data_IF_929381658710
#
_entry.id   IF_929381658710
#
_cell.length_a   1.000
_cell.length_b   1.000
_cell.length_c   1.000
_cell.angle_alpha   90.00
_cell.angle_beta   90.00
_cell.angle_gamma   90.00
#
_symmetry.space_group_name_H-M   'P 1'
#
loop_
_entity.id
_entity.type
_entity.pdbx_description
1 polymer ?
#
# COMPACT_ATOMS: atom_id res chain seq x y z
N UNK A 1 -9.99 -7.03 7.18
CA UNK A 1 -10.74 -7.34 6.41
C UNK A 1 -10.38 -8.03 5.05
N UNK A 2 -10.90 -8.88 4.65
CA UNK A 2 -10.07 -10.51 4.19
C UNK A 2 -10.97 -9.55 2.75
N UNK A 3 -9.90 -9.96 1.44
CA UNK A 3 -9.91 -9.41 0.19
C UNK A 3 -9.71 -10.81 -0.37
N UNK A 4 -10.41 -11.22 -2.13
CA UNK A 4 -10.76 -12.09 -2.74
C UNK A 4 -10.76 -11.77 -3.98
N UNK A 5 -9.76 -12.31 -5.35
CA UNK A 5 -9.76 -11.82 -6.36
C UNK A 5 -10.52 -13.30 -7.29
N UNK A 6 -11.56 -13.32 -7.71
CA UNK A 6 -11.93 -14.16 -8.68
C UNK A 6 -11.51 -14.57 -10.05
N UNK A 7 -10.68 -14.88 -11.20
CA UNK A 7 -10.40 -14.17 -12.03
C UNK A 7 -10.32 -12.47 -12.64
N UNK A 8 -9.74 -12.03 -12.11
CA UNK A 8 -9.92 -10.45 -12.26
C UNK A 8 -9.47 -9.98 -13.33
N UNK A 9 -9.99 -9.48 -14.39
CA UNK A 9 -9.35 -8.59 -14.89
C UNK A 9 -9.66 -6.95 -15.31
N UNK A 10 -8.88 -6.18 -15.85
CA UNK A 10 -9.02 -4.90 -15.03
C UNK A 10 -8.17 -3.60 -16.15
N UNK A 11 -8.54 -2.99 -16.70
CA UNK A 11 -8.24 -1.70 -17.41
C UNK A 11 -8.02 -0.66 -16.82
N UNK A 12 -6.25 0.11 -16.63
CA UNK A 12 -5.88 1.14 -15.89
C UNK A 12 -6.95 2.27 -16.60
N UNK A 13 -7.04 2.98 -16.13
CA UNK A 13 -8.51 4.35 -16.11
C UNK A 13 -7.97 5.27 -17.13
N UNK A 14 -6.83 5.26 -17.10
CA UNK A 14 -6.26 6.58 -18.27
C UNK A 14 -5.74 5.79 -19.61
N UNK A 15 -6.33 4.31 -19.70
CA UNK A 15 -5.80 3.71 -21.48
C UNK A 15 -6.93 3.79 -21.98
N UNK A 16 -7.07 3.80 -22.99
CA UNK A 16 -7.83 3.67 -24.27
C UNK A 16 -8.74 2.61 -23.95
N UNK A 17 -10.21 3.05 -24.68
CA UNK A 17 -11.01 1.76 -24.71
C UNK A 17 -10.63 0.17 -24.91
N UNK A 18 -9.81 0.36 -26.50
CA UNK A 18 -9.09 -0.37 -27.33
C UNK A 18 -7.87 -1.64 -26.37
N UNK A 19 -7.42 -0.90 -25.45
CA UNK A 19 -6.33 -1.13 -24.93
C UNK A 19 -6.47 -2.64 -24.31
N UNK A 20 -5.49 -3.18 -24.22
CA UNK A 20 -5.28 -4.45 -23.66
C UNK A 20 -5.91 -4.23 -21.74
N UNK A 21 -6.60 -5.14 -21.16
CA UNK A 21 -6.35 -5.26 -19.60
C UNK A 21 -4.86 -5.01 -19.00
N UNK A 22 -4.60 -4.32 -18.24
CA UNK A 22 -3.58 -3.83 -17.29
C UNK A 22 -3.76 -4.76 -15.76
N UNK A 23 -4.47 -5.90 -16.03
CA UNK A 23 -4.76 -7.28 -15.11
C UNK A 23 -5.71 -7.97 -15.77
N UNK A 24 -4.98 -8.87 -16.12
CA UNK A 24 -5.51 -10.44 -16.63
C UNK A 24 -5.87 -11.62 -15.56
N UNK A 25 -7.01 -11.99 -15.67
CA UNK A 25 -7.16 -13.42 -15.19
C UNK A 25 -6.91 -13.51 -13.72
N UNK A 26 -6.22 -12.44 -13.18
CA UNK A 26 -5.99 -12.46 -12.02
C UNK A 26 -6.93 -13.20 -10.58
N UNK A 27 -6.14 -14.04 -9.89
CA UNK A 27 -6.72 -14.53 -8.83
C UNK A 27 -5.95 -14.18 -7.79
N UNK A 28 -6.35 -13.56 -6.69
CA UNK A 28 -5.74 -13.21 -5.10
C UNK A 28 -6.24 -13.69 -4.00
N UNK A 29 -6.39 -14.02 -2.82
CA UNK A 29 -6.89 -14.27 -1.80
C UNK A 29 -5.97 -13.59 -0.79
N UNK A 30 -6.27 -12.28 0.00
CA UNK A 30 -5.30 -11.80 1.08
C UNK A 30 -6.34 -12.01 2.26
N UNK A 31 -5.83 -12.38 3.50
CA UNK A 31 -6.00 -12.69 4.68
C UNK A 31 -6.88 -11.36 5.85
N UNK A 32 -7.29 -11.37 6.16
CA UNK A 32 -7.65 -9.92 6.96
C UNK A 32 -6.34 -9.94 8.44
N UNK A 33 -6.41 -8.90 8.48
CA UNK A 33 -4.91 -9.16 9.25
C UNK A 33 -3.38 -9.11 8.54
N UNK A 34 -3.61 -9.61 7.27
CA UNK A 34 -2.20 -9.91 6.34
C UNK A 34 -1.44 -8.64 5.82
N UNK A 35 -0.11 -8.70 5.97
CA UNK A 35 0.35 -8.54 5.45
C UNK A 35 1.42 -8.37 3.89
N UNK A 36 0.98 -7.55 2.78
CA UNK A 36 1.51 -8.64 1.56
C UNK A 36 2.10 -7.12 0.49
N UNK A 37 3.37 -7.83 0.21
CA UNK A 37 4.27 -6.53 -0.92
C UNK A 37 3.41 -7.34 -2.35
N UNK A 38 3.60 -6.48 -3.29
CA UNK A 38 2.80 -6.57 -4.83
C UNK A 38 4.49 -5.93 -5.35
N UNK A 39 5.21 -6.50 -6.00
CA UNK A 39 6.43 -6.45 -6.94
C UNK A 39 6.23 -6.59 -8.08
N UNK A 40 6.90 -5.85 -8.95
CA UNK A 40 7.63 -5.95 -10.86
C UNK A 40 7.76 -5.41 -11.47
N UNK A 41 7.56 -5.19 -12.86
CA UNK A 41 8.58 -4.12 -13.15
C UNK A 41 7.50 -2.73 -13.65
N UNK A 42 7.51 -1.55 -14.19
CA UNK A 42 7.02 -0.47 -14.77
C UNK A 42 6.00 -1.02 -15.82
N UNK A 43 5.11 -0.84 -15.24
CA UNK A 43 3.65 -1.25 -16.16
C UNK A 43 3.33 -2.06 -15.99
N UNK A 44 3.74 -3.30 -15.02
CA UNK A 44 2.99 -4.89 -14.85
C UNK A 44 1.72 -4.98 -14.62
N UNK A 45 1.21 -3.46 -13.93
CA UNK A 45 -0.46 -3.67 -13.71
C UNK A 45 -0.79 -3.48 -11.91
N UNK A 46 0.40 -2.79 -11.19
CA UNK A 46 0.58 -2.58 -9.78
C UNK A 46 -0.56 -2.28 -9.51
N UNK A 47 -0.70 -0.23 -10.14
CA UNK A 47 -1.44 0.49 -9.09
C UNK A 47 -3.12 -0.16 -10.42
N UNK A 48 -3.25 -0.63 -11.23
CA UNK A 48 -4.96 -1.08 -11.21
C UNK A 48 -4.95 -2.19 -10.42
N UNK A 49 -4.22 -3.32 -10.24
CA UNK A 49 -4.42 -4.14 -9.13
C UNK A 49 -5.03 -3.38 -7.84
N UNK A 50 -4.12 -2.38 -7.50
CA UNK A 50 -4.90 -1.80 -6.01
C UNK A 50 -6.01 -0.70 -6.49
N UNK A 51 -6.35 -0.65 -7.57
CA UNK A 51 -7.18 0.48 -7.73
C UNK A 51 -8.67 -1.08 -8.04
N UNK A 52 -8.66 -2.09 -8.55
CA UNK A 52 -9.25 -3.13 -8.45
C UNK A 52 -9.85 -3.58 -6.76
N UNK A 53 -8.72 -3.61 -5.87
CA UNK A 53 -9.14 -4.39 -5.10
C UNK A 53 -9.88 -2.79 -3.82
N UNK A 54 -9.34 -1.93 -4.31
CA UNK A 54 -10.02 -0.71 -3.17
C UNK A 54 -11.33 -0.74 -4.19
N UNK A 55 -12.30 -1.43 -4.71
CA UNK A 55 -13.00 -1.22 -5.49
C UNK A 55 -13.48 0.60 -6.19
N UNK A 56 -11.87 0.62 -7.10
CA UNK A 56 -12.26 2.01 -7.34
C UNK A 56 -12.31 2.39 -8.71
N UNK A 57 -12.15 0.84 -9.54
CA UNK A 57 -12.02 0.24 -10.72
C UNK A 57 -13.16 -0.62 -10.71
N UNK A 58 -14.71 -1.05 -11.54
CA UNK A 58 -14.89 -1.61 -11.91
C UNK A 58 -14.02 -2.94 -12.65
N UNK A 59 -14.28 -4.22 -12.40
CA UNK A 59 -13.73 -4.97 -13.45
C UNK A 59 -14.07 -5.26 -14.54
N UNK A 60 -13.72 -5.57 -15.50
CA UNK A 60 -14.49 -6.01 -16.93
C UNK A 60 -14.67 -7.75 -17.11
N UNK A 61 -14.06 -7.99 -16.17
CA UNK A 61 -14.20 -9.65 -16.08
C UNK A 61 -13.94 -10.25 -14.53
N UNK A 62 -14.13 -11.36 -14.48
CA UNK A 62 -14.45 -11.72 -12.87
C UNK A 62 -15.07 -10.71 -11.49
N UNK A 63 -14.71 -11.24 -10.41
CA UNK A 63 -15.16 -10.71 -9.06
C UNK A 63 -14.30 -9.98 -8.33
N UNK A 64 -14.44 -9.05 -7.41
CA UNK A 64 -13.79 -8.58 -5.93
C UNK A 64 -14.78 -8.65 -5.08
N UNK A 65 -14.21 -9.44 -3.77
CA UNK A 65 -15.18 -9.85 -2.88
C UNK A 65 -14.31 -9.41 -1.49
N UNK A 66 -14.90 -8.62 -0.56
CA UNK A 66 -15.04 -8.28 0.61
C UNK A 66 -15.07 -8.53 1.26
N UNK A 67 -14.26 -9.26 2.62
CA UNK A 67 -15.05 -9.96 3.55
C UNK A 67 -16.33 -11.34 3.05
N UNK A 68 -15.90 -11.93 2.13
CA UNK A 68 -16.76 -12.41 1.30
C UNK A 68 -17.99 -11.77 0.14
N UNK A 69 -18.37 -10.48 0.58
CA UNK A 69 -19.37 -9.93 -0.36
C UNK A 69 -18.78 -9.49 -1.24
N UNK A 70 -19.71 -9.62 -2.75
CA UNK A 70 -19.25 -8.69 -4.01
C UNK A 70 -19.41 -7.64 -3.78
N UNK A 71 -18.31 -6.54 -4.16
CA UNK A 71 -18.58 -4.97 -3.45
C UNK A 71 -19.15 -4.60 -5.26
N UNK A 72 -19.62 -5.55 -6.25
CA UNK A 72 -20.35 -4.89 -7.39
C UNK A 72 -21.44 -5.17 -7.68
N UNK A 73 -22.22 -6.06 -7.02
CA UNK A 73 -23.20 -7.00 -6.65
C UNK A 73 -24.12 -5.71 -5.37
N UNK A 74 -23.27 -4.96 -4.70
CA UNK A 74 -24.04 -4.16 -3.70
C UNK A 74 -25.02 -3.14 -4.38
N UNK A 75 -26.00 -2.36 -3.50
CA UNK A 75 -26.45 -1.15 -3.74
C UNK A 75 -25.48 -0.09 -3.48
N UNK A 76 -25.61 1.26 -4.28
CA UNK A 76 -24.97 2.08 -3.71
C UNK A 76 -24.21 2.75 -2.27
N UNK A 77 -25.45 2.76 -2.17
CA UNK A 77 -25.01 2.77 -0.48
C UNK A 77 -24.31 1.34 0.10
N UNK A 78 -24.66 0.16 -0.24
CA UNK A 78 -23.86 -0.59 0.32
C UNK A 78 -22.24 -0.55 0.22
N UNK A 79 -22.03 0.11 -0.91
CA UNK A 79 -20.97 0.02 -1.80
C UNK A 79 -19.67 0.88 -1.40
N UNK A 80 -20.72 2.13 -0.99
CA UNK A 80 -20.19 3.25 0.16
C UNK A 80 -19.69 2.99 0.76
N UNK A 81 -20.36 2.31 2.20
CA UNK A 81 -20.27 2.03 3.38
C UNK A 81 -18.85 1.06 3.19
N UNK A 82 -19.09 -0.29 2.32
CA UNK A 82 -17.62 -0.99 2.19
C UNK A 82 -16.14 -0.27 1.91
N UNK A 83 -16.51 1.02 1.18
CA UNK A 83 -15.31 1.58 0.55
C UNK A 83 -15.11 2.45 1.85
N UNK A 84 -15.84 2.92 3.14
CA UNK A 84 -15.95 3.76 3.71
C UNK A 84 -14.56 3.10 4.81
N UNK A 85 -15.00 1.51 4.68
CA UNK A 85 -13.74 0.56 5.62
C UNK A 85 -12.37 0.27 4.95
N UNK A 86 -12.32 0.91 3.71
CA UNK A 86 -10.81 0.64 3.25
C UNK A 86 -9.98 2.00 3.31
N UNK A 87 -8.87 2.40 3.06
CA UNK A 87 -8.14 3.20 2.43
C UNK A 87 -7.17 3.06 1.43
N UNK A 88 -7.33 3.73 0.22
CA UNK A 88 -6.71 3.79 -0.87
C UNK A 88 -5.69 4.66 -0.76
N UNK A 89 -4.09 4.74 -0.18
CA UNK A 89 -3.47 5.99 -0.69
C UNK A 89 -2.47 5.34 -2.28
N UNK A 90 -2.76 6.45 -3.10
CA UNK A 90 -2.18 6.77 -4.12
C UNK A 90 -0.86 7.15 -4.34
N UNK A 91 0.48 7.21 -5.27
CA UNK A 91 1.61 7.51 -5.35
C UNK A 91 2.15 8.68 -5.19
N UNK A 92 0.73 9.69 -5.76
CA UNK A 92 0.65 10.61 -5.35
C UNK A 92 -0.79 11.79 -4.69
N UNK A 93 0.11 11.83 -3.07
CA UNK A 93 -1.34 11.86 -2.39
C UNK A 93 -2.31 13.02 -2.93
N UNK A 94 -3.48 12.70 -2.80
CA UNK A 94 -4.51 14.33 -3.31
C UNK A 94 -4.71 15.04 -2.10
N UNK A 95 -3.73 15.65 -2.04
CA UNK A 95 -3.93 16.96 -1.01
C UNK A 95 -3.88 18.28 -1.51
N UNK A 96 -5.14 19.00 -1.09
CA UNK A 96 -5.44 20.31 -1.44
C UNK A 96 -4.40 21.34 -1.21
N UNK A 97 -3.68 21.69 -1.93
CA UNK A 97 -2.53 22.78 -1.79
C UNK A 97 -2.46 23.99 -0.92
N UNK A 98 -4.02 24.58 -0.78
CA UNK A 98 -4.15 25.51 0.05
C UNK A 98 -4.33 25.12 1.47
N UNK A 99 -4.69 23.97 1.57
CA UNK A 99 -5.11 23.05 3.02
C UNK A 99 -4.13 23.31 4.17
N UNK A 100 -4.30 23.07 5.65
CA UNK A 100 -3.28 22.76 6.46
C UNK A 100 -2.78 21.42 6.82
N UNK A 101 -1.42 20.97 7.10
CA UNK A 101 -0.96 19.45 6.96
C UNK A 101 -2.36 18.87 8.17
N UNK A 102 -2.69 19.24 9.35
CA UNK A 102 -3.30 18.96 10.67
C UNK A 102 -4.88 18.87 9.77
N UNK A 103 -5.27 19.47 8.76
CA UNK A 103 -6.92 18.93 8.04
C UNK A 103 -6.37 17.96 7.19
N UNK A 104 -5.85 18.01 6.30
CA UNK A 104 -5.05 17.04 5.20
C UNK A 104 -5.12 15.37 5.95
N UNK A 105 -4.46 15.69 6.46
CA UNK A 105 -3.83 13.95 7.68
C UNK A 105 -5.89 13.68 8.40
N UNK A 106 -6.46 14.64 9.48
CA UNK A 106 -7.68 14.36 9.68
C UNK A 106 -8.47 14.19 8.89
N UNK A 107 -8.71 14.80 7.08
CA UNK A 107 -9.81 14.14 6.46
C UNK A 107 -9.20 12.37 6.36
N UNK A 108 -8.80 11.70 6.54
CA UNK A 108 -8.71 10.84 6.52
C UNK A 108 -9.41 9.45 7.53
N UNK A 109 -10.08 10.45 8.13
CA UNK A 109 -11.77 9.71 8.96
C UNK A 109 -12.38 10.19 8.44
N UNK A 110 -12.68 11.13 7.51
CA UNK A 110 -13.86 11.43 7.38
C UNK A 110 -15.24 10.52 6.74
N UNK A 111 -14.54 9.12 6.02
CA UNK A 111 -15.59 8.52 6.16
C UNK A 111 -16.23 7.91 6.96
N UNK A 112 -15.91 7.61 7.97
CA UNK A 112 -16.41 7.24 9.39
C UNK A 112 -16.89 8.39 10.36
N UNK A 113 -16.96 9.88 10.37
CA UNK A 113 -17.96 11.05 10.22
C UNK A 113 -19.07 10.92 9.70
N UNK A 114 -20.01 11.40 11.27
CA UNK A 114 -21.25 12.29 10.36
C UNK A 114 -21.35 13.41 9.40
N UNK A 115 -21.87 13.91 8.51
CA UNK A 115 -21.97 14.74 7.28
C UNK A 115 -21.34 16.18 8.15
N UNK A 116 -22.59 16.55 9.69
CA UNK A 116 -22.22 17.83 10.57
C UNK A 116 -20.48 17.73 11.02
N UNK A 117 -20.18 16.51 11.22
CA UNK A 117 -18.80 16.44 11.94
C UNK A 117 -17.44 16.90 11.00
N UNK A 118 -17.95 16.29 9.98
CA UNK A 118 -17.04 15.96 8.40
C UNK A 118 -16.71 17.99 8.12
N UNK A 119 -18.05 18.54 7.82
CA UNK A 119 -17.97 19.88 7.44
C UNK A 119 -17.85 20.90 8.39
N UNK A 120 -17.57 20.65 10.05
CA UNK A 120 -16.97 21.69 10.92
C UNK A 120 -15.59 21.09 10.82
N UNK A 121 -14.92 19.92 10.95
CA UNK A 121 -13.59 19.28 11.03
C UNK A 121 -12.64 19.81 9.61
N UNK A 122 -13.31 20.41 8.90
CA UNK A 122 -12.99 20.88 7.58
C UNK A 122 -12.23 22.26 7.79
N UNK A 123 -13.19 23.50 8.45
CA UNK A 123 -12.80 24.66 9.17
C UNK A 123 -11.85 24.61 10.42
N UNK A 124 -11.88 23.49 11.20
CA UNK A 124 -12.39 23.84 12.86
C UNK A 124 -11.85 22.26 13.13
N UNK A 125 -10.11 21.78 13.38
CA UNK A 125 -9.61 20.27 13.43
C UNK A 125 -9.80 19.94 14.54
N UNK A 126 -10.92 18.51 14.72
CA UNK A 126 -11.44 18.58 16.43
C UNK A 126 -10.20 17.41 17.19
N UNK A 127 -9.20 16.73 16.49
CA UNK A 127 -8.40 16.16 16.88
C UNK A 127 -7.27 16.22 16.87
N UNK A 128 -6.74 17.17 17.06
CA UNK A 128 -5.12 17.66 16.42
C UNK A 128 -3.96 16.91 17.05
N UNK A 129 -4.39 16.36 18.48
CA UNK A 129 -3.37 15.26 18.76
C UNK A 129 -3.56 14.03 17.66
N UNK A 130 -4.51 13.72 17.72
CA UNK A 130 -4.24 12.33 17.03
C UNK A 130 -3.71 12.64 15.36
N UNK A 131 -3.62 13.61 14.93
CA UNK A 131 -2.78 14.36 13.66
C UNK A 131 -1.89 14.30 14.13
N UNK A 132 -1.13 14.71 15.12
CA UNK A 132 0.32 15.36 15.62
C UNK A 132 0.69 13.49 15.51
N UNK A 133 0.36 12.52 16.64
CA UNK A 133 0.72 11.28 16.53
C UNK A 133 1.35 11.07 15.33
N UNK A 134 0.56 10.97 14.37
CA UNK A 134 0.11 10.04 13.36
C UNK A 134 1.19 10.68 12.45
N UNK A 135 1.44 11.94 12.33
CA UNK A 135 2.71 12.67 11.82
C UNK A 135 4.52 12.89 12.64
N UNK A 136 4.29 12.13 13.52
CA UNK A 136 5.59 12.40 14.37
C UNK A 136 5.88 11.18 14.03
N UNK A 137 5.32 9.59 13.56
CA UNK A 137 5.67 8.70 13.08
C UNK A 137 6.68 8.85 11.83
N UNK A 138 6.14 9.88 11.35
CA UNK A 138 6.60 9.77 10.22
C UNK A 138 7.96 11.25 10.25
N UNK A 139 7.99 11.80 11.39
CA UNK A 139 8.72 12.63 11.31
C UNK A 139 8.69 14.22 10.69
N UNK A 140 7.11 14.26 10.71
CA UNK A 140 6.12 15.28 10.24
C UNK A 140 5.61 16.12 11.38
N UNK A 141 5.81 15.89 12.42
CA UNK A 141 5.47 16.52 13.88
C UNK A 141 5.32 18.37 14.22
N UNK A 142 6.53 19.12 12.99
CA UNK A 142 6.70 20.33 13.26
C UNK A 142 6.07 20.98 12.04
N UNK A 143 5.02 20.21 11.17
CA UNK A 143 5.27 20.72 9.99
C UNK A 143 3.20 20.86 10.21
N UNK A 144 2.79 20.38 11.54
CA UNK A 144 1.33 20.07 11.49
C UNK A 144 0.25 21.36 11.06
N UNK A 145 1.37 22.65 11.06
CA UNK A 145 0.14 23.86 10.88
C UNK A 145 0.71 24.45 9.58
N UNK A 146 1.39 23.59 8.57
CA UNK A 146 2.07 24.38 7.98
C UNK A 146 0.74 23.91 6.40
N UNK A 147 1.15 24.50 5.53
CA UNK A 147 0.54 24.47 4.27
C UNK A 147 0.84 23.46 3.51
N UNK A 148 -0.15 22.76 2.94
CA UNK A 148 0.35 21.41 1.56
C UNK A 148 1.20 21.99 0.78
N UNK A 149 0.65 23.40 -0.15
CA UNK A 149 1.66 23.84 -0.78
C UNK A 149 2.82 24.01 -0.31
N UNK A 150 3.07 24.21 0.69
CA UNK A 150 4.98 24.52 1.29
C UNK A 150 5.87 23.10 1.19
N UNK A 151 5.33 21.98 1.05
CA UNK A 151 6.02 20.98 1.46
C UNK A 151 6.68 20.42 0.02
N UNK A 152 7.86 19.92 0.39
CA UNK A 152 8.17 18.97 -0.93
C UNK A 152 7.29 17.99 -1.34
N UNK A 153 7.81 17.07 -1.86
CA UNK A 153 7.77 16.02 -2.72
C UNK A 153 7.50 14.54 -1.91
N UNK A 154 8.40 14.36 -0.59
CA UNK A 154 8.90 13.57 0.50
C UNK A 154 7.74 13.96 1.27
N UNK A 155 7.84 14.76 1.92
CA UNK A 155 6.89 15.73 2.62
C UNK A 155 5.35 15.07 2.51
N UNK A 156 4.55 15.44 1.21
CA UNK A 156 3.36 15.18 0.91
C UNK A 156 3.25 13.51 0.91
N UNK A 157 4.26 13.30 0.53
CA UNK A 157 3.88 11.73 0.43
C UNK A 157 3.66 11.13 2.17
N UNK A 158 4.99 11.85 2.94
CA UNK A 158 4.62 11.00 4.10
C UNK A 158 3.19 11.56 5.03
N UNK A 159 3.04 12.52 4.57
CA UNK A 159 1.34 13.52 4.96
C UNK A 159 0.63 12.60 4.66
N UNK A 160 0.87 11.91 3.49
CA UNK A 160 -0.22 11.07 2.84
C UNK A 160 -0.42 9.42 3.37
N UNK A 161 0.67 8.98 4.08
CA UNK A 161 1.10 8.11 4.84
C UNK A 161 0.21 8.53 6.53
N UNK A 162 0.46 9.47 6.71
CA UNK A 162 0.04 10.05 8.62
C UNK A 162 -1.73 9.85 7.90
N UNK A 163 -2.20 10.37 7.02
CA UNK A 163 -3.18 10.32 6.45
C UNK A 163 -4.14 8.57 6.65
N UNK A 164 -3.73 8.22 6.21
CA UNK A 164 -3.65 6.20 6.19
C UNK A 164 -4.13 6.08 7.63
N UNK A 165 -2.65 6.17 8.59
CA UNK A 165 -2.99 6.24 9.71
C UNK A 165 -4.29 6.42 10.66
N UNK A 166 -4.44 8.02 10.36
CA UNK A 166 -5.55 8.12 11.29
C UNK A 166 -7.13 7.66 10.76
N UNK A 167 -6.54 7.12 9.79
CA UNK A 167 -8.45 6.15 8.96
C UNK A 167 -8.87 5.33 9.77
N UNK A 168 -9.58 5.11 10.31
CA UNK A 168 -10.03 3.76 10.99
C UNK A 168 -10.23 2.53 9.74
N UNK A 169 -9.52 2.58 8.92
CA UNK A 169 -9.74 1.53 7.99
C UNK A 169 -8.98 0.28 8.16
N UNK A 170 -10.08 -1.06 8.14
CA UNK A 170 -9.74 -2.28 7.82
C UNK A 170 -8.74 -2.84 6.64
N UNK A 171 -8.58 -2.02 5.86
CA UNK A 171 -7.97 -2.43 4.47
C UNK A 171 -7.16 -1.62 4.18
N UNK A 172 -5.54 -1.61 4.23
CA UNK A 172 -5.02 -0.41 3.81
C UNK A 172 -4.05 -0.62 2.18
N UNK A 173 -4.62 0.14 1.42
CA UNK A 173 -3.41 -0.26 -0.47
C UNK A 173 -2.77 0.86 -0.37
N UNK A 174 -1.84 0.61 -0.28
CA UNK A 174 -0.78 1.55 -0.70
C UNK A 174 0.39 1.92 -1.78
N UNK A 175 0.08 2.71 -2.92
CA UNK A 175 0.59 2.69 -4.09
C UNK A 175 2.02 3.15 -4.35
N UNK A 176 3.22 2.84 -4.40
CA UNK A 176 4.34 3.24 -4.11
C UNK A 176 4.96 4.00 -3.43
N UNK A 177 4.98 3.59 -1.81
CA UNK A 177 5.19 4.64 -0.32
C UNK A 177 6.22 5.24 -0.79
N UNK A 178 6.92 5.21 -1.04
CA UNK A 178 8.59 5.11 -0.74
C UNK A 178 9.23 5.83 -2.01
N UNK A 179 8.55 6.19 -3.16
CA UNK A 179 9.14 6.55 -4.58
C UNK A 179 9.72 8.30 -4.44
N UNK A 180 8.96 9.08 -3.51
CA UNK A 180 9.98 10.37 -3.07
C UNK A 180 10.68 10.45 -1.73
N UNK A 181 11.25 9.39 -1.25
CA UNK A 181 11.88 9.28 -0.10
C UNK A 181 13.26 8.79 -0.50
N UNK A 182 14.17 9.43 0.68
CA UNK A 182 15.30 8.69 0.15
C UNK A 182 15.53 7.67 1.22
N UNK A 183 16.29 6.40 1.30
CA UNK A 183 16.57 5.10 1.56
C UNK A 183 16.29 5.08 3.01
N UNK A 184 16.58 6.15 4.30
CA UNK A 184 16.22 6.09 5.18
C UNK A 184 14.96 6.47 5.86
N UNK A 185 14.78 7.46 5.07
CA UNK A 185 13.29 8.00 5.44
C UNK A 185 12.05 6.74 4.91
N UNK A 186 12.72 6.19 3.73
CA UNK A 186 12.15 4.97 3.01
C UNK A 186 11.78 3.55 3.92
N UNK A 187 12.83 3.57 5.23
CA UNK A 187 12.93 2.19 5.84
C UNK A 187 11.94 2.48 6.90
N UNK A 188 12.19 3.81 7.23
CA UNK A 188 11.49 4.63 8.53
C UNK A 188 9.69 4.29 8.18
N UNK A 189 9.69 5.09 7.41
CA UNK A 189 8.54 4.66 6.62
C UNK A 189 7.45 3.17 6.55
N UNK A 190 8.17 2.46 6.08
CA UNK A 190 7.73 1.41 5.81
C UNK A 190 7.47 0.37 7.48
N UNK A 191 8.73 0.38 8.37
CA UNK A 191 8.19 0.40 9.72
C UNK A 191 7.52 0.90 10.43
N UNK A 192 6.95 1.96 10.15
CA UNK A 192 5.98 2.86 10.69
C UNK A 192 4.41 2.08 10.40
N UNK A 193 4.88 2.23 8.68
CA UNK A 193 3.24 1.79 8.02
C UNK A 193 2.88 -0.07 8.74
N UNK A 194 3.81 -0.67 8.60
CA UNK A 194 3.37 -2.08 8.90
C UNK A 194 3.09 -2.47 10.15
N UNK A 195 4.07 -1.47 11.25
CA UNK A 195 3.56 -1.65 12.70
C UNK A 195 2.33 -1.55 12.60
N UNK A 196 2.05 -0.37 12.62
CA UNK A 196 0.68 0.09 12.71
C UNK A 196 -0.42 -0.76 11.96
N UNK A 197 -0.35 -1.41 10.95
CA UNK A 197 -1.02 -2.02 10.18
C UNK A 197 -1.31 -3.14 11.26
N UNK A 198 -0.10 -3.64 12.01
CA UNK A 198 -0.26 -5.01 12.96
C UNK A 198 -0.47 -4.83 14.34
N UNK A 199 -0.48 -3.68 14.58
CA UNK A 199 -1.12 -3.16 15.65
C UNK A 199 -2.58 -2.64 15.75
N UNK A 200 -2.77 -2.83 14.49
CA UNK A 200 -4.98 -2.60 14.49
C UNK A 200 -5.31 -3.88 13.97
N UNK A 201 -4.53 -4.63 14.09
CA UNK A 201 -5.06 -6.31 12.87
C UNK A 201 -5.72 -5.53 11.18
N UNK A 202 -5.03 -4.92 10.82
CA UNK A 202 -5.79 -3.80 9.31
C UNK A 202 -4.56 -5.10 8.84
N UNK A 203 -5.13 -5.23 7.69
CA UNK A 203 -4.61 -5.63 6.33
C UNK A 203 -3.87 -4.46 5.05
N UNK A 204 -2.97 -4.66 5.07
CA UNK A 204 -2.22 -4.28 4.41
C UNK A 204 -2.06 -4.40 3.07
N UNK A 205 -1.80 -3.90 1.39
CA UNK A 205 -1.52 -4.58 0.65
C UNK A 205 -0.54 -3.34 0.15
N UNK A 206 0.93 -3.34 -0.43
CA UNK A 206 1.11 -2.08 -0.35
C UNK A 206 2.18 -2.81 -2.07
N UNK A 207 2.30 -1.92 -3.04
CA UNK A 207 3.41 -1.92 -3.90
C UNK A 207 4.35 -1.21 -3.70
N UNK A 208 5.55 -2.05 -4.70
CA UNK A 208 6.66 -1.54 -3.62
C UNK A 208 7.58 -1.94 -5.22
N UNK A 209 8.60 -0.87 -5.65
CA UNK A 209 9.85 -0.85 -6.49
C UNK A 209 10.83 -1.52 -6.24
N UNK A 210 11.40 -1.36 -4.67
CA UNK A 210 12.57 -1.71 -4.00
C UNK A 210 12.24 -2.77 -3.44
N UNK A 211 12.59 -4.23 -3.68
CA UNK A 211 12.66 -5.64 -3.89
C UNK A 211 13.23 -5.70 -2.50
N UNK A 212 14.32 -5.75 -1.99
CA UNK A 212 14.86 -5.57 -0.81
C UNK A 212 13.69 -5.52 0.40
N UNK A 213 13.41 -3.74 0.20
CA UNK A 213 12.18 -3.50 1.09
C UNK A 213 11.12 -4.19 0.89
N UNK A 214 10.74 -4.69 -0.31
CA UNK A 214 9.65 -5.51 0.49
C UNK A 214 9.71 -6.74 0.90
N UNK A 215 10.72 -7.42 1.00
CA UNK A 215 11.46 -8.81 1.22
C UNK A 215 11.60 -8.61 3.12
N UNK A 216 12.19 -7.47 3.26
CA UNK A 216 12.83 -7.38 4.76
C UNK A 216 11.58 -6.98 5.67
N UNK A 217 10.50 -6.34 4.80
CA UNK A 217 9.20 -5.59 5.95
C UNK A 217 7.99 -6.72 6.08
N UNK A 218 7.78 -7.31 4.60
CA UNK A 218 6.48 -7.98 4.47
C UNK A 218 6.67 -9.61 4.34
N UNK A 219 5.52 -10.31 4.86
CA UNK A 219 5.94 -11.74 5.48
C UNK A 219 5.49 -12.29 3.97
N UNK A 220 4.94 -11.71 2.66
CA UNK A 220 4.55 -11.97 1.57
C UNK A 220 4.75 -11.83 0.67
N UNK A 221 5.52 -12.06 -0.73
CA UNK A 221 5.28 -11.34 -1.98
C UNK A 221 4.57 -11.56 -2.86
N UNK A 222 4.18 -11.17 -3.49
CA UNK A 222 2.87 -11.18 -5.26
C UNK A 222 4.01 -10.65 -5.95
N UNK A 223 4.67 -11.35 -7.04
CA UNK A 223 5.21 -10.73 -8.48
C UNK A 223 4.02 -10.52 -9.27
N UNK A 224 3.84 -9.86 -10.08
CA UNK A 224 3.19 -9.39 -10.70
C UNK A 224 4.07 -8.88 -12.18
N UNK A 225 3.78 -9.23 -12.97
CA UNK A 225 4.23 -8.93 -14.80
C UNK A 225 3.15 -8.98 -15.89
N UNK A 226 3.12 -8.22 -16.86
CA UNK A 226 2.18 -8.01 -17.92
C UNK A 226 0.78 -8.04 -17.25
N UNK A 227 0.34 -8.06 -16.49
CA UNK A 227 -1.29 -7.93 -15.82
C UNK A 227 -1.06 -9.56 -15.10
N UNK A 228 -0.30 -10.21 -14.99
CA UNK A 228 -0.59 -11.66 -13.99
C UNK A 228 0.47 -11.56 -13.15
N UNK A 229 0.19 -12.75 -12.32
CA UNK A 229 0.64 -13.48 -11.27
C UNK A 229 1.96 -14.37 -11.90
N UNK A 230 2.93 -14.02 -11.55
CA UNK A 230 4.43 -14.77 -11.35
C UNK A 230 4.46 -15.56 -10.41
N UNK A 231 4.67 -15.34 -9.01
CA UNK A 231 4.43 -15.90 -8.03
C UNK A 231 4.19 -15.26 -6.88
N UNK A 232 3.58 -16.09 -5.83
CA UNK A 232 2.77 -16.18 -4.41
C UNK A 232 3.37 -16.61 -3.38
N UNK A 233 4.62 -16.12 -2.65
CA UNK A 233 5.31 -16.77 -1.97
C UNK A 233 5.50 -16.16 -0.05
N UNK A 234 5.63 -16.60 0.36
CA UNK A 234 6.45 -16.32 1.70
C UNK A 234 7.73 -15.51 1.36
N UNK A 235 8.36 -14.28 2.23
CA UNK A 235 9.11 -13.35 1.76
C UNK A 235 10.28 -14.43 1.60
N UNK A 236 10.75 -15.33 2.90
CA UNK A 236 11.74 -16.36 2.75
C UNK A 236 11.84 -17.62 1.67
N UNK A 237 10.77 -17.39 0.63
CA UNK A 237 10.92 -18.46 0.04
C UNK A 237 11.22 -17.69 -1.35
N UNK A 238 11.62 -16.41 -1.70
CA UNK A 238 12.01 -15.45 -2.81
C UNK A 238 12.79 -15.55 -3.15
N UNK A 239 13.41 -16.40 -3.84
CA UNK A 239 14.59 -16.68 -4.35
C UNK A 239 15.16 -16.16 -5.93
N UNK A 240 16.54 -15.69 -6.43
CA UNK A 240 17.13 -15.14 -7.39
C UNK A 240 16.21 -15.44 -8.43
N UNK A 241 16.05 -16.48 -8.42
CA UNK A 241 15.27 -17.27 -9.76
C UNK A 241 13.76 -16.93 -10.07
N UNK A 242 13.07 -16.60 -9.10
CA UNK A 242 11.81 -15.60 -9.19
C UNK A 242 11.85 -14.46 -9.37
N UNK A 243 12.94 -13.67 -9.07
CA UNK A 243 13.04 -12.35 -9.67
C UNK A 243 13.70 -12.33 -10.67
N UNK A 244 14.41 -13.12 -11.21
CA UNK A 244 15.02 -13.14 -12.46
C UNK A 244 14.12 -13.48 -13.47
N UNK A 245 12.95 -14.14 -13.37
CA UNK A 245 11.76 -14.31 -14.41
C UNK A 245 10.62 -13.48 -14.15
N UNK A 246 10.42 -12.37 -12.80
CA UNK A 246 10.04 -11.57 -12.77
C UNK A 246 10.35 -10.43 -13.81
N UNK A 247 11.53 -9.76 -13.55
CA UNK A 247 12.41 -9.22 -14.41
C UNK A 247 13.09 -9.46 -15.52
N UNK A 248 12.41 -10.43 -16.05
CA UNK A 248 13.91 -11.06 -17.02
C UNK A 248 13.63 -10.11 -18.74
N UNK A 249 12.81 -9.53 -18.56
CA UNK A 249 12.82 -7.99 -20.01
C UNK A 249 13.21 -6.76 -19.42
N UNK A 250 13.36 -6.64 -18.19
CA UNK A 250 14.09 -5.37 -17.51
C UNK A 250 15.08 -5.15 -16.49
N UNK A 251 15.60 -5.91 -17.03
CA UNK A 251 16.85 -6.47 -15.83
C UNK A 251 17.64 -5.17 -15.44
N UNK A 252 17.45 -3.87 -16.03
CA UNK A 252 18.37 -2.32 -15.77
C UNK A 252 17.47 -2.20 -14.46
N UNK A 253 15.89 -2.24 -14.39
CA UNK A 253 14.94 -2.26 -13.03
C UNK A 253 15.87 -2.62 -11.90
N UNK A 254 16.36 -4.34 -12.21
CA UNK A 254 17.06 -5.18 -11.06
C UNK A 254 17.93 -4.17 -10.33
N UNK A 255 18.61 -4.05 -11.28
CA UNK A 255 20.53 -3.36 -11.27
C UNK A 255 20.80 -2.03 -10.72
N UNK A 256 19.56 -1.46 -10.96
CA UNK A 256 19.16 0.65 -10.73
C UNK A 256 19.17 -0.03 -8.51
N UNK A 257 18.54 -1.19 -8.38
CA UNK A 257 17.60 -1.74 -7.39
C UNK A 257 18.88 -2.88 -5.87
N UNK A 258 19.65 -3.36 -6.66
CA UNK A 258 20.39 -3.69 -5.80
C UNK A 258 21.80 -3.41 -6.56
N UNK A 259 22.72 -2.98 -5.76
CA UNK A 259 24.14 -3.60 -5.33
C UNK A 259 24.36 -4.87 -4.50
N UNK A 260 23.99 -5.77 -5.04
CA UNK A 260 23.78 -7.15 -4.76
C UNK A 260 25.83 -7.25 -4.47
N UNK A 261 26.25 -7.24 -3.61
CA UNK A 261 27.01 -8.13 -2.26
C UNK A 261 26.88 -9.05 -3.07
N UNK A 262 27.77 -9.40 -3.40
CA UNK A 262 27.99 -11.14 -3.34
C UNK A 262 28.03 -12.46 -2.31
N UNK A 263 27.51 -11.53 -1.21
CA UNK A 263 27.82 -11.78 0.16
C UNK A 263 26.31 -12.79 1.11
N UNK A 264 25.24 -13.24 0.09
CA UNK A 264 24.16 -13.53 0.96
C UNK A 264 24.20 -15.10 1.24
N UNK A 265 24.94 -15.19 1.93
CA UNK A 265 25.07 -16.29 2.55
C UNK A 265 24.07 -16.60 3.96
N UNK A 266 23.18 -17.13 3.92
CA UNK A 266 21.81 -17.64 4.93
C UNK A 266 22.89 -18.17 6.46
N UNK A 267 23.28 -17.30 6.81
CA UNK A 267 23.66 -17.24 9.04
C UNK A 267 23.14 -18.54 9.24
N UNK A 268 23.35 -19.66 9.30
CA UNK A 268 23.17 -20.96 10.12
C UNK A 268 23.49 -20.62 11.64
N UNK A 269 22.22 -20.50 12.30
CA UNK A 269 22.86 -19.90 13.92
C UNK A 269 23.83 -20.95 13.99
N UNK A 270 25.08 -20.86 14.77
CA UNK A 270 25.64 -22.24 15.09
C UNK A 270 25.46 -22.99 16.66
N UNK A 271 24.90 -24.24 16.51
CA UNK A 271 24.45 -24.84 17.77
C UNK A 271 25.53 -24.69 19.14
N UNK A 272 24.27 -24.17 20.42
CA UNK A 272 24.64 -23.59 21.66
C UNK A 272 25.45 -24.47 22.34
N UNK A 273 26.81 -25.00 22.58
CA UNK A 273 27.35 -26.09 23.25
C UNK A 273 26.84 -25.61 24.66
N UNK A 274 25.95 -25.90 25.42
CA UNK A 274 25.88 -25.86 26.51
C UNK A 274 26.93 -26.96 27.40
N UNK A 275 27.89 -26.35 28.20
CA UNK A 275 28.54 -27.04 28.96
C UNK A 275 27.72 -26.86 30.56
N UNK A 276 27.71 -27.87 30.94
CA UNK A 276 27.40 -28.22 32.45
C UNK A 276 28.83 -27.84 33.64
N UNK A 277 28.90 -27.33 34.36
CA UNK A 277 29.22 -27.17 35.77
C UNK A 277 28.25 -26.78 36.51
#
# INVERSE_FOLDING_TARGET
>A
MKIELCSVSGRHPAARPEAAPAVQALSLSVRAGEQLAVIGPSGAGKTTLLHLMACALKPLAGGVLLDGQDAWQLPRSGLQTLRGALFLAPQAPPLPPRQRVVTAVLAGRLPHEGLWTSLRSLFYPVDIPRAERALAGFDMADKLFDRVDRLSGGERQRVGLARALVSEARLLLVDEPLSALDPTRSQHAIETLTQAASERGATLVATLHHVEMALAHFPRIVGLRDGALVFDLPAAAVSRDHLQALYAQHLHELSATASIDDDFSPAIPAPVVMHCR
#
